data_IF_578677228728
#
_entry.id   IF_578677228728
#
_cell.length_a   1.000
_cell.length_b   1.000
_cell.length_c   1.000
_cell.angle_alpha   90.00
_cell.angle_beta   90.00
_cell.angle_gamma   90.00
#
_symmetry.space_group_name_H-M   'P 1'
#
loop_
_entity.id
_entity.type
_entity.pdbx_description
1 polymer ?
#
# COMPACT_ATOMS: atom_id res chain seq x y z
N UNK A 1 -66.89 -10.42 30.56
CA UNK A 1 -66.18 -11.90 29.89
C UNK A 1 -65.21 -11.22 29.76
N UNK A 2 -63.87 -11.71 29.89
CA UNK A 2 -62.89 -12.37 29.96
C UNK A 2 -61.94 -11.01 29.08
N UNK A 3 -61.15 -10.41 30.30
CA UNK A 3 -59.44 -9.96 29.14
C UNK A 3 -58.46 -10.90 29.15
N UNK A 4 -57.98 -11.12 28.33
CA UNK A 4 -57.03 -12.11 27.98
C UNK A 4 -55.73 -11.69 28.14
N UNK A 5 -54.92 -12.15 29.69
CA UNK A 5 -53.88 -11.85 29.66
C UNK A 5 -52.69 -12.49 28.76
N UNK A 6 -51.67 -12.03 28.47
CA UNK A 6 -50.60 -13.00 27.99
C UNK A 6 -49.04 -12.33 28.51
N UNK A 7 -48.08 -12.86 29.13
CA UNK A 7 -47.16 -12.56 29.63
C UNK A 7 -45.81 -12.17 28.58
N UNK A 8 -45.13 -10.64 29.01
CA UNK A 8 -43.99 -10.40 28.39
C UNK A 8 -42.90 -11.35 28.86
N UNK A 9 -42.69 -11.81 27.21
CA UNK A 9 -41.62 -12.78 27.68
C UNK A 9 -40.16 -12.40 28.48
N UNK A 10 -39.54 -13.26 29.02
CA UNK A 10 -38.26 -13.11 29.84
C UNK A 10 -36.61 -12.79 29.09
N UNK A 11 -36.53 -11.77 28.88
CA UNK A 11 -35.23 -11.29 28.06
C UNK A 11 -34.31 -11.71 29.51
N UNK A 12 -33.47 -12.46 29.14
CA UNK A 12 -32.34 -12.60 29.70
C UNK A 12 -31.27 -11.53 29.51
N UNK A 13 -30.92 -11.15 30.17
CA UNK A 13 -29.53 -9.96 30.49
C UNK A 13 -28.21 -10.70 30.35
N UNK A 14 -27.63 -11.24 29.11
CA UNK A 14 -26.53 -11.79 28.68
C UNK A 14 -25.29 -10.99 29.73
N UNK A 15 -25.02 -11.90 30.38
CA UNK A 15 -23.64 -11.10 31.75
C UNK A 15 -22.25 -10.78 30.67
N UNK A 16 -22.29 -9.75 31.22
CA UNK A 16 -21.13 -9.15 30.90
C UNK A 16 -20.10 -10.11 31.08
N UNK A 17 -18.88 -10.33 29.73
CA UNK A 17 -17.93 -10.86 30.05
C UNK A 17 -16.51 -10.10 30.65
N UNK A 18 -16.21 -10.61 31.73
CA UNK A 18 -15.12 -10.15 32.60
C UNK A 18 -13.99 -10.15 31.84
N UNK A 19 -12.89 -9.22 31.95
CA UNK A 19 -11.99 -8.56 31.06
C UNK A 19 -10.93 -10.24 31.63
N UNK A 20 -9.85 -10.40 30.57
CA UNK A 20 -8.83 -11.31 30.89
C UNK A 20 -8.00 -10.93 31.78
N UNK A 21 -7.32 -12.01 32.63
CA UNK A 21 -6.35 -11.29 33.86
C UNK A 21 -5.49 -10.21 33.60
N UNK A 22 -5.07 -9.29 33.79
CA UNK A 22 -3.66 -8.41 33.93
C UNK A 22 -2.53 -9.34 34.13
N UNK A 23 -1.49 -9.13 33.13
CA UNK A 23 -0.57 -9.60 33.38
C UNK A 23 0.27 -9.49 34.70
N UNK A 24 1.12 -10.36 34.58
CA UNK A 24 1.55 -10.27 36.79
C UNK A 24 2.62 -8.97 36.23
N UNK A 25 2.64 -8.47 37.38
CA UNK A 25 3.78 -6.89 37.83
C UNK A 25 5.02 -7.87 37.42
N UNK A 26 6.20 -7.20 36.95
CA UNK A 26 7.30 -7.92 36.60
C UNK A 26 7.54 -8.29 37.98
N UNK A 27 8.28 -9.33 38.09
CA UNK A 27 9.03 -10.20 39.06
C UNK A 27 9.79 -8.77 40.00
N UNK A 28 9.69 -9.33 41.38
CA UNK A 28 10.89 -8.42 42.22
C UNK A 28 11.93 -9.30 42.26
N UNK A 29 12.66 -7.94 42.26
CA UNK A 29 14.14 -8.29 42.31
C UNK A 29 14.58 -9.32 43.67
N UNK A 30 14.99 -10.01 43.31
CA UNK A 30 15.53 -11.24 44.04
C UNK A 30 15.39 -10.63 45.60
N UNK A 31 14.94 -10.89 46.31
CA UNK A 31 15.90 -10.17 47.71
C UNK A 31 16.80 -11.01 48.00
N UNK A 32 17.95 -10.74 48.83
CA UNK A 32 19.04 -11.24 48.68
C UNK A 32 18.80 -12.67 49.95
N UNK A 33 19.27 -13.59 50.08
CA UNK A 33 19.05 -14.64 50.83
C UNK A 33 20.86 -14.72 52.09
N UNK A 34 20.33 -14.33 53.11
CA UNK A 34 21.21 -14.16 54.10
C UNK A 34 21.26 -13.24 54.93
N UNK A 35 21.00 -12.83 56.26
CA UNK A 35 21.25 -11.85 57.26
C UNK A 35 22.69 -12.42 58.06
N UNK A 36 23.68 -11.12 57.33
CA UNK A 36 25.10 -11.35 57.89
C UNK A 36 24.39 -10.69 58.96
N UNK A 37 25.89 -11.58 60.40
CA UNK A 37 25.70 -11.22 61.33
C UNK A 37 25.93 -9.66 61.77
N UNK A 38 25.37 -8.56 62.61
CA UNK A 38 25.68 -7.44 62.41
C UNK A 38 26.69 -7.16 63.38
N UNK A 39 28.09 -6.61 63.05
CA UNK A 39 29.19 -5.99 63.47
C UNK A 39 29.09 -4.93 63.97
N UNK A 40 29.20 -4.70 65.65
CA UNK A 40 29.08 -3.32 65.87
C UNK A 40 29.79 -1.87 65.05
N UNK A 41 28.98 -1.18 64.50
CA UNK A 41 29.85 -0.23 64.21
C UNK A 41 30.65 0.62 64.40
N UNK A 42 31.57 1.13 63.67
CA UNK A 42 32.26 2.13 64.55
C UNK A 42 32.18 3.54 64.07
N UNK A 43 32.57 4.09 65.08
CA UNK A 43 31.53 6.02 64.80
C UNK A 43 32.17 6.40 63.76
N UNK A 44 33.41 6.17 62.89
CA UNK A 44 33.71 7.01 61.81
C UNK A 44 33.43 6.00 60.66
N UNK A 45 33.24 7.46 59.60
CA UNK A 45 32.23 7.30 58.29
C UNK A 45 34.12 6.47 58.06
N UNK A 46 33.62 5.19 56.78
CA UNK A 46 34.61 4.51 56.01
C UNK A 46 35.02 5.79 54.91
N UNK A 47 36.18 5.31 54.77
CA UNK A 47 37.10 6.29 53.80
C UNK A 47 35.99 6.22 52.29
N UNK A 48 36.03 7.62 51.60
CA UNK A 48 35.46 7.38 50.41
C UNK A 48 35.88 6.22 49.65
N UNK A 49 35.49 5.14 49.33
CA UNK A 49 36.77 4.74 48.22
C UNK A 49 35.71 5.14 46.20
N UNK A 50 36.23 6.04 46.19
CA UNK A 50 35.71 6.32 44.76
C UNK A 50 36.88 6.32 43.86
N UNK A 51 36.31 5.62 42.70
CA UNK A 51 37.17 4.89 41.71
C UNK A 51 37.95 5.93 41.10
N UNK A 52 39.23 6.37 41.39
CA UNK A 52 40.34 7.21 40.50
C UNK A 52 39.85 7.60 38.90
N UNK A 53 39.25 6.79 37.92
CA UNK A 53 38.88 6.97 36.69
C UNK A 53 37.65 7.12 36.89
N UNK A 54 36.74 8.60 36.35
CA UNK A 54 35.40 8.68 35.70
C UNK A 54 35.65 6.99 35.17
N UNK A 55 34.82 6.04 35.35
CA UNK A 55 34.31 4.62 34.50
C UNK A 55 33.57 5.11 33.23
N UNK A 56 34.04 5.05 32.14
CA UNK A 56 33.22 5.45 31.11
C UNK A 56 32.32 4.69 30.63
N UNK A 57 31.35 5.49 30.41
CA UNK A 57 29.48 5.28 30.27
C UNK A 57 29.90 4.42 28.25
N UNK A 58 31.07 3.31 28.22
CA UNK A 58 31.36 3.01 27.00
C UNK A 58 29.89 1.64 26.38
N UNK A 59 29.52 1.10 27.83
CA UNK A 59 28.50 -0.14 28.09
C UNK A 59 27.22 1.04 27.10
N UNK A 60 27.11 2.07 27.95
CA UNK A 60 25.65 2.47 27.22
C UNK A 60 25.87 3.34 25.75
N UNK A 61 27.04 3.60 25.52
CA UNK A 61 27.75 3.55 24.20
C UNK A 61 27.19 2.33 23.04
N UNK A 62 27.63 1.56 23.29
CA UNK A 62 27.82 0.55 22.84
C UNK A 62 26.29 0.07 21.79
N UNK A 63 26.23 0.14 21.09
CA UNK A 63 25.39 -0.64 20.34
C UNK A 63 25.06 -1.92 19.74
N UNK A 64 24.37 -3.29 20.20
CA UNK A 64 24.31 -4.09 19.58
C UNK A 64 23.55 -4.69 18.68
N UNK A 65 23.86 -5.29 17.67
CA UNK A 65 23.87 -5.82 16.68
C UNK A 65 21.92 -6.31 16.99
N UNK A 66 20.58 -6.31 16.32
CA UNK A 66 19.02 -7.00 16.97
C UNK A 66 19.67 -8.87 16.51
N UNK A 67 19.65 -9.55 17.86
CA UNK A 67 19.33 -10.49 17.76
C UNK A 67 18.41 -11.28 16.58
N UNK A 68 18.46 -11.52 15.54
CA UNK A 68 17.65 -12.52 14.50
C UNK A 68 17.16 -13.34 15.32
N UNK A 69 15.51 -13.50 15.42
CA UNK A 69 15.20 -14.67 15.98
C UNK A 69 15.31 -15.53 14.49
N UNK A 70 15.91 -16.65 14.39
CA UNK A 70 16.06 -17.38 13.59
C UNK A 70 14.27 -18.73 13.38
N UNK A 71 13.95 -17.73 12.41
CA UNK A 71 12.80 -18.59 11.83
C UNK A 71 13.15 -19.96 11.46
N UNK A 72 11.55 -20.66 11.19
CA UNK A 72 12.06 -21.85 10.75
C UNK A 72 12.31 -21.90 8.98
N UNK A 73 12.49 -20.81 8.64
CA UNK A 73 12.51 -20.95 7.59
C UNK A 73 14.22 -20.56 6.67
N UNK A 74 14.79 -20.16 8.21
CA UNK A 74 16.12 -19.39 7.98
C UNK A 74 16.81 -20.42 8.43
N UNK A 75 16.29 -21.47 9.51
CA UNK A 75 16.72 -22.68 9.71
C UNK A 75 17.06 -23.82 9.22
N UNK A 76 15.80 -24.22 7.95
CA UNK A 76 15.78 -24.89 6.97
C UNK A 76 15.96 -24.88 5.62
N UNK A 77 16.78 -23.70 5.30
CA UNK A 77 17.37 -23.61 4.40
C UNK A 77 18.71 -23.91 3.63
N UNK A 78 19.12 -24.97 2.77
CA UNK A 78 19.79 -25.82 2.44
C UNK A 78 21.06 -24.22 1.95
N UNK A 79 22.64 -24.34 2.05
CA UNK A 79 23.09 -23.36 1.77
C UNK A 79 23.06 -22.66 0.38
N UNK A 80 22.96 -23.56 -0.28
CA UNK A 80 22.68 -23.40 -2.10
C UNK A 80 21.73 -22.46 -2.02
N UNK A 81 20.41 -22.55 -1.21
CA UNK A 81 19.44 -21.87 -1.66
C UNK A 81 19.84 -19.83 -0.67
N UNK A 82 20.32 -20.34 0.32
CA UNK A 82 20.38 -19.02 1.19
C UNK A 82 21.47 -18.10 0.28
N UNK A 83 22.34 -19.15 -0.38
CA UNK A 83 24.09 -18.46 -1.05
C UNK A 83 22.49 -17.49 -2.34
N UNK A 84 21.79 -18.15 -2.97
CA UNK A 84 20.97 -18.11 -4.26
C UNK A 84 20.06 -16.72 -3.70
N UNK A 85 19.14 -16.92 -2.64
CA UNK A 85 18.37 -15.28 -2.04
C UNK A 85 19.07 -14.17 -1.98
N UNK A 86 20.50 -14.13 -1.10
CA UNK A 86 21.46 -13.52 -1.30
C UNK A 86 22.06 -12.53 -2.33
N UNK A 87 22.29 -13.34 -3.24
CA UNK A 87 22.47 -13.12 -5.01
C UNK A 87 21.61 -12.23 -5.37
N UNK A 88 20.04 -12.78 -5.11
CA UNK A 88 19.14 -12.25 -5.93
C UNK A 88 18.31 -10.69 -5.55
N UNK A 89 18.94 -10.77 -4.14
CA UNK A 89 18.26 -9.67 -2.92
C UNK A 89 19.80 -8.39 -3.49
N UNK A 90 20.81 -8.93 -3.26
CA UNK A 90 21.50 -7.79 -3.50
C UNK A 90 21.50 -7.32 -5.14
N UNK A 91 21.47 -7.82 -5.87
CA UNK A 91 20.76 -7.53 -7.49
C UNK A 91 19.91 -6.66 -7.05
N UNK A 92 18.15 -7.26 -6.65
CA UNK A 92 17.27 -6.35 -6.46
C UNK A 92 17.65 -5.06 -6.07
N UNK A 93 18.58 -4.75 -5.02
CA UNK A 93 18.93 -3.73 -3.97
C UNK A 93 19.69 -2.63 -5.11
N UNK A 94 20.72 -3.20 -6.04
CA UNK A 94 21.55 -1.97 -6.83
C UNK A 94 20.32 -1.40 -8.09
N UNK A 95 19.16 -2.68 -8.46
CA UNK A 95 18.33 -2.05 -9.00
C UNK A 95 17.56 -0.54 -8.86
N UNK A 96 16.73 -0.82 -7.27
CA UNK A 96 15.96 0.03 -6.17
C UNK A 96 17.15 1.57 -5.63
N UNK A 97 18.03 1.08 -5.37
CA UNK A 97 19.25 2.25 -5.12
C UNK A 97 19.34 2.82 -6.57
N UNK A 98 19.34 2.07 -7.56
CA UNK A 98 19.56 3.31 -8.65
C UNK A 98 17.96 4.12 -9.08
N UNK A 99 16.85 3.19 -8.59
CA UNK A 99 15.70 4.17 -9.12
C UNK A 99 14.96 5.14 -8.17
N UNK A 100 15.71 5.03 -6.96
CA UNK A 100 15.49 5.90 -5.71
C UNK A 100 16.66 7.27 -5.31
N UNK A 101 17.57 6.73 -5.96
CA UNK A 101 18.97 7.43 -6.04
C UNK A 101 19.40 7.11 -4.73
N UNK A 102 19.37 6.06 -3.60
CA UNK A 102 20.08 5.93 -2.33
C UNK A 102 21.62 5.41 -2.62
N UNK A 103 22.30 5.01 -1.40
CA UNK A 103 23.08 5.14 -1.51
C UNK A 103 23.35 3.84 -0.34
N UNK A 104 22.58 2.61 -0.40
CA UNK A 104 22.96 1.80 0.30
C UNK A 104 24.54 1.62 1.50
N UNK A 105 24.42 1.07 2.82
CA UNK A 105 25.30 1.21 3.27
C UNK A 105 26.07 -0.61 2.66
N UNK A 106 27.35 -0.89 3.11
CA UNK A 106 27.97 -2.24 2.03
C UNK A 106 27.54 -3.12 3.63
N UNK A 107 26.97 -4.53 3.68
CA UNK A 107 26.43 -5.32 4.30
C UNK A 107 27.15 -6.50 4.18
N UNK A 108 27.91 -6.30 2.95
CA UNK A 108 27.59 -8.19 2.33
C UNK A 108 29.11 -8.67 3.24
N UNK A 109 29.83 -8.14 3.93
CA UNK A 109 30.96 -8.48 4.97
C UNK A 109 30.05 -9.03 6.11
N UNK A 110 28.79 -8.80 6.20
CA UNK A 110 28.08 -9.56 7.45
C UNK A 110 27.62 -10.92 7.16
N UNK A 111 27.22 -11.97 7.46
CA UNK A 111 27.02 -13.17 7.49
C UNK A 111 25.49 -13.41 7.33
N UNK A 112 24.69 -14.07 6.37
CA UNK A 112 23.38 -14.13 6.19
C UNK A 112 22.68 -14.94 7.31
N UNK A 113 21.69 -14.74 8.17
CA UNK A 113 20.95 -13.71 7.46
C UNK A 113 20.63 -12.01 7.81
N UNK A 114 22.18 -11.71 8.48
CA UNK A 114 21.94 -10.39 9.44
C UNK A 114 22.81 -9.20 7.91
N UNK A 115 23.22 -10.08 7.06
CA UNK A 115 23.91 -9.02 5.54
C UNK A 115 22.28 -8.47 5.57
N UNK A 116 21.41 -9.20 5.09
CA UNK A 116 20.14 -8.49 4.17
C UNK A 116 19.67 -7.80 5.52
N UNK A 117 18.70 -8.18 6.77
CA UNK A 117 18.55 -7.42 7.57
C UNK A 117 18.94 -6.43 7.81
N UNK A 118 20.08 -6.04 7.84
CA UNK A 118 20.56 -4.65 8.23
C UNK A 118 20.48 -3.42 6.38
N UNK A 119 20.89 -4.29 5.76
CA UNK A 119 20.21 -3.59 4.46
C UNK A 119 19.49 -3.13 4.03
N UNK A 120 18.21 -4.13 4.64
CA UNK A 120 16.63 -3.45 5.12
C UNK A 120 16.46 -2.42 5.89
N UNK A 121 16.73 -2.47 6.78
CA UNK A 121 16.95 -1.54 7.94
C UNK A 121 17.08 0.27 7.31
N UNK A 122 18.53 -0.51 6.61
CA UNK A 122 19.06 1.02 6.14
C UNK A 122 18.27 1.57 4.76
N UNK A 123 17.81 0.98 4.15
CA UNK A 123 17.21 0.85 2.85
C UNK A 123 15.50 1.89 3.41
N UNK A 124 14.95 1.02 4.71
CA UNK A 124 13.61 1.24 5.17
C UNK A 124 13.89 2.67 5.53
N UNK A 125 15.53 3.29 6.14
CA UNK A 125 15.54 4.87 7.24
C UNK A 125 15.70 5.60 5.62
N UNK A 126 16.21 5.47 4.27
CA UNK A 126 16.69 6.52 3.22
C UNK A 126 15.46 6.17 2.82
N UNK A 127 14.42 5.27 2.31
CA UNK A 127 13.37 5.93 1.15
C UNK A 127 12.31 6.44 2.03
N UNK A 128 12.24 6.50 3.61
CA UNK A 128 11.43 7.19 4.35
C UNK A 128 11.72 8.56 4.61
N UNK A 129 13.12 8.70 4.56
CA UNK A 129 13.53 10.38 4.39
C UNK A 129 13.50 10.72 2.98
N UNK A 130 13.69 10.01 1.88
CA UNK A 130 13.34 10.42 0.20
C UNK A 130 12.18 10.71 -0.13
N UNK A 131 11.36 9.63 -0.06
CA UNK A 131 10.29 9.67 -0.21
C UNK A 131 9.13 9.91 0.22
N UNK A 132 8.29 10.72 -0.12
CA UNK A 132 7.13 11.11 0.97
C UNK A 132 5.71 10.30 1.32
N UNK A 133 5.67 9.95 0.25
CA UNK A 133 4.69 8.66 -0.25
C UNK A 133 4.97 7.30 0.49
N UNK A 134 5.80 6.98 0.83
CA UNK A 134 7.07 5.62 1.30
C UNK A 134 5.72 5.30 2.35
N UNK A 135 5.59 4.17 1.99
CA UNK A 135 4.08 3.00 2.86
C UNK A 135 5.19 1.98 3.54
N UNK A 136 5.51 0.79 2.58
CA UNK A 136 6.70 -0.05 2.95
C UNK A 136 7.42 -0.64 2.14
N UNK A 137 8.30 -1.47 2.39
CA UNK A 137 8.89 -2.28 1.65
C UNK A 137 9.31 -3.70 2.00
N UNK A 138 9.03 -4.63 1.18
CA UNK A 138 8.90 -5.84 1.23
C UNK A 138 10.06 -7.02 0.66
N UNK A 139 10.61 -8.26 1.19
CA UNK A 139 11.41 -9.07 0.49
C UNK A 139 10.58 -9.94 0.05
N UNK A 140 9.89 -10.22 -1.48
CA UNK A 140 9.09 -11.66 -2.01
C UNK A 140 9.45 -12.43 -2.83
N UNK A 141 9.36 -13.38 -2.49
CA UNK A 141 10.04 -14.60 -3.43
C UNK A 141 8.78 -14.42 -4.81
N UNK A 142 9.72 -13.91 -6.03
CA UNK A 142 8.82 -14.23 -7.22
C UNK A 142 9.17 -15.10 -7.86
N UNK A 143 8.17 -16.50 -7.73
CA UNK A 143 8.61 -17.94 -8.90
C UNK A 143 9.98 -18.13 -7.60
N UNK A 144 11.15 -18.27 -8.48
CA UNK A 144 12.39 -18.52 -7.72
C UNK A 144 13.38 -17.41 -7.33
N UNK A 145 13.02 -16.13 -7.59
CA UNK A 145 13.81 -15.22 -7.34
C UNK A 145 13.29 -14.60 -6.29
N UNK A 146 14.43 -13.78 -5.83
CA UNK A 146 13.85 -12.90 -4.40
C UNK A 146 13.90 -11.53 -4.79
N UNK A 147 12.82 -10.58 -4.81
CA UNK A 147 13.03 -9.16 -5.13
C UNK A 147 12.18 -8.52 -4.44
N UNK A 148 12.68 -6.89 -3.92
CA UNK A 148 12.35 -6.09 -3.53
C UNK A 148 10.27 -5.81 -4.09
N UNK A 149 9.21 -5.76 -3.11
CA UNK A 149 8.00 -4.87 -3.57
C UNK A 149 7.51 -3.69 -2.77
N UNK A 150 8.20 -2.22 -3.48
CA UNK A 150 8.08 -1.16 -2.31
C UNK A 150 6.35 -0.98 -2.42
N UNK A 151 5.61 -0.69 -1.54
CA UNK A 151 4.47 0.20 -1.86
C UNK A 151 4.81 1.73 -1.12
N UNK A 152 4.04 2.34 -2.23
CA UNK A 152 3.71 3.91 -1.87
C UNK A 152 2.06 3.77 -1.82
N UNK A 153 1.92 5.05 -0.84
CA UNK A 153 0.51 5.30 -0.74
C UNK A 153 0.79 7.17 -1.06
N UNK A 154 -0.05 7.16 -1.96
CA UNK A 154 0.06 9.23 -2.42
C UNK A 154 -1.44 9.01 -1.38
N UNK A 155 -1.30 10.24 -0.93
CA UNK A 155 -2.98 10.78 0.02
C UNK A 155 -3.41 12.00 -1.23
N UNK A 156 -4.78 11.62 -2.03
CA UNK A 156 -4.85 12.67 -3.17
C UNK A 156 -5.91 13.64 -2.43
N UNK A 157 -6.15 13.12 -0.80
CA UNK A 157 -7.04 14.08 -0.27
C UNK A 157 -8.44 13.65 -0.79
N UNK A 158 -9.41 14.85 -1.67
CA UNK A 158 -10.54 14.60 -1.82
C UNK A 158 -10.54 14.50 -3.31
N UNK A 159 -9.53 14.58 -4.18
CA UNK A 159 -9.78 14.36 -5.31
C UNK A 159 -9.86 12.88 -5.88
N UNK A 160 -10.99 13.07 -6.74
CA UNK A 160 -11.51 11.66 -6.92
C UNK A 160 -10.71 11.60 -8.29
N UNK A 161 -9.69 10.19 -8.22
CA UNK A 161 -9.50 10.00 -10.11
C UNK A 161 -10.28 8.97 -10.87
N UNK A 162 -11.12 9.27 -11.94
CA UNK A 162 -11.78 8.51 -12.49
C UNK A 162 -11.30 8.36 -14.11
N UNK A 163 -11.34 7.55 -15.05
CA UNK A 163 -11.43 7.27 -16.19
C UNK A 163 -12.40 8.00 -16.87
N UNK A 164 -12.28 9.25 -17.43
CA UNK A 164 -13.57 9.83 -18.37
C UNK A 164 -13.95 9.08 -19.53
N UNK A 165 -14.62 8.16 -19.77
CA UNK A 165 -15.46 7.97 -20.40
C UNK A 165 -16.35 8.42 -21.31
N UNK A 166 -17.11 9.26 -21.33
CA UNK A 166 -18.11 10.36 -21.67
C UNK A 166 -17.16 11.09 -22.94
N UNK A 167 -15.80 11.78 -22.60
CA UNK A 167 -15.84 12.62 -23.55
C UNK A 167 -14.75 11.58 -24.55
N UNK A 168 -14.49 10.29 -24.67
CA UNK A 168 -13.55 9.50 -25.24
C UNK A 168 -14.56 8.81 -25.63
N UNK A 169 -15.97 8.83 -25.49
CA UNK A 169 -16.73 7.76 -26.06
C UNK A 169 -17.71 9.17 -27.31
N UNK A 170 -17.64 10.17 -27.36
CA UNK A 170 -17.56 11.63 -28.15
C UNK A 170 -16.96 11.57 -29.03
N UNK A 171 -15.18 11.70 -28.33
CA UNK A 171 -14.21 11.67 -29.74
C UNK A 171 -14.18 10.44 -30.86
N UNK A 172 -14.37 9.34 -30.33
CA UNK A 172 -14.45 7.27 -30.78
C UNK A 172 -15.81 7.72 -32.00
N UNK A 173 -16.49 8.57 -31.60
CA UNK A 173 -17.75 9.16 -33.13
C UNK A 173 -17.37 10.34 -34.02
N UNK A 174 -16.11 10.74 -33.26
CA UNK A 174 -15.64 12.02 -34.28
C UNK A 174 -14.99 11.33 -35.69
N UNK A 175 -15.28 11.37 -36.38
CA UNK A 175 -14.34 10.47 -37.77
C UNK A 175 -13.16 11.47 -37.60
N UNK A 176 -12.88 13.01 -37.51
CA UNK A 176 -12.34 13.31 -38.44
C UNK A 176 -10.62 13.21 -36.93
N UNK A 177 -11.14 12.97 -35.69
CA UNK A 177 -10.03 12.42 -34.66
C UNK A 177 -9.70 11.19 -34.23
N UNK A 178 -10.92 10.00 -35.27
CA UNK A 178 -10.98 8.82 -34.82
C UNK A 178 -9.77 7.65 -34.06
N UNK A 179 -8.75 8.28 -35.23
CA UNK A 179 -6.82 7.58 -34.74
C UNK A 179 -6.61 7.73 -33.71
N UNK A 180 -7.04 9.15 -33.01
CA UNK A 180 -6.15 10.09 -32.39
C UNK A 180 -7.45 9.04 -30.80
N UNK A 181 -8.91 8.91 -31.03
CA UNK A 181 -9.69 8.49 -29.93
C UNK A 181 -9.21 6.72 -29.65
N UNK A 182 -8.85 6.52 -30.73
CA UNK A 182 -8.17 4.70 -30.46
C UNK A 182 -7.07 4.65 -30.05
N UNK A 183 -6.14 5.69 -29.63
CA UNK A 183 -5.00 5.89 -28.74
C UNK A 183 -5.23 6.42 -27.91
N UNK A 184 -6.04 7.29 -27.30
CA UNK A 184 -6.45 7.61 -26.21
C UNK A 184 -7.21 6.33 -25.60
N UNK A 185 -7.99 5.63 -26.15
CA UNK A 185 -8.31 4.21 -25.82
C UNK A 185 -7.29 3.76 -24.94
N UNK A 186 -6.27 3.39 -26.15
CA UNK A 186 -5.19 2.24 -25.33
C UNK A 186 -4.48 2.97 -23.90
N UNK A 187 -4.74 4.57 -23.53
CA UNK A 187 -4.16 5.15 -22.41
C UNK A 187 -5.48 4.88 -21.55
N UNK A 188 -6.88 4.85 -21.98
CA UNK A 188 -7.61 4.59 -20.86
C UNK A 188 -7.72 3.08 -20.32
N UNK A 189 -7.37 2.05 -21.71
CA UNK A 189 -7.39 0.47 -21.26
C UNK A 189 -6.25 0.62 -20.26
N UNK A 190 -5.12 1.50 -19.87
CA UNK A 190 -3.87 0.91 -19.49
C UNK A 190 -4.37 1.89 -17.98
N UNK A 191 -4.50 3.15 -17.71
CA UNK A 191 -5.42 3.43 -16.43
C UNK A 191 -6.74 2.62 -15.92
N UNK A 192 -7.44 1.77 -16.61
CA UNK A 192 -8.28 1.26 -15.68
C UNK A 192 -7.32 -0.23 -15.48
N UNK A 193 -6.91 -1.21 -16.23
CA UNK A 193 -6.17 -2.16 -16.46
C UNK A 193 -5.19 -2.37 -14.97
N UNK A 194 -4.09 -1.24 -15.42
CA UNK A 194 -2.74 -1.59 -15.31
C UNK A 194 -2.81 -0.68 -14.01
N UNK A 195 -3.34 0.83 -13.98
CA UNK A 195 -3.20 1.73 -12.74
C UNK A 195 -4.48 1.25 -11.64
N UNK A 196 -5.38 0.65 -12.49
CA UNK A 196 -6.49 0.43 -11.05
C UNK A 196 -7.42 1.60 -11.08
N UNK A 197 -7.60 2.56 -12.15
CA UNK A 197 -8.25 3.72 -12.08
C UNK A 197 -9.91 3.69 -12.15
N UNK A 198 -10.66 3.43 -11.54
CA UNK A 198 -12.06 3.03 -12.26
C UNK A 198 -13.20 4.40 -13.04
N UNK A 199 -13.57 3.96 -13.89
CA UNK A 199 -14.65 4.77 -14.02
C UNK A 199 -16.25 4.77 -13.29
N UNK A 200 -17.36 5.42 -13.62
CA UNK A 200 -17.76 6.03 -12.83
C UNK A 200 -19.04 4.44 -12.86
N UNK A 201 -19.54 3.68 -13.82
CA UNK A 201 -20.25 2.33 -13.76
C UNK A 201 -19.21 1.07 -12.82
N UNK A 202 -17.94 1.06 -12.77
CA UNK A 202 -17.16 0.33 -11.56
C UNK A 202 -17.99 0.17 -10.48
N UNK A 203 -18.68 -1.11 -10.36
CA UNK A 203 -19.06 -1.73 -8.92
C UNK A 203 -18.05 -1.43 -7.61
N UNK A 204 -18.63 -1.19 -6.55
CA UNK A 204 -17.99 -0.96 -5.44
C UNK A 204 -17.33 0.29 -5.72
N UNK A 205 -17.09 1.11 -6.77
CA UNK A 205 -16.52 2.43 -6.43
C UNK A 205 -17.32 3.92 -5.94
N UNK A 206 -16.94 4.53 -5.48
CA UNK A 206 -17.65 5.87 -5.05
C UNK A 206 -19.01 6.41 -5.86
N UNK A 207 -18.37 6.77 -7.14
CA UNK A 207 -18.99 7.04 -8.33
C UNK A 207 -20.31 5.80 -8.81
N UNK A 208 -19.62 4.89 -8.48
CA UNK A 208 -20.98 3.77 -8.83
C UNK A 208 -22.17 3.82 -7.86
N UNK A 209 -22.04 4.02 -6.70
CA UNK A 209 -22.92 4.27 -5.54
C UNK A 209 -23.44 5.82 -5.32
N UNK A 210 -22.76 6.84 -6.06
CA UNK A 210 -23.32 7.88 -6.45
C UNK A 210 -24.59 7.92 -7.25
N UNK A 211 -24.19 7.49 -8.32
CA UNK A 211 -25.02 7.04 -9.70
C UNK A 211 -25.92 6.51 -9.18
N UNK A 212 -26.09 5.13 -8.20
CA UNK A 212 -26.94 4.74 -8.29
C UNK A 212 -27.76 5.13 -7.20
N UNK A 213 -27.46 6.08 -6.28
CA UNK A 213 -28.41 6.56 -5.30
C UNK A 213 -29.05 7.44 -5.70
N UNK A 214 -28.30 8.47 -6.85
CA UNK A 214 -28.92 9.68 -7.78
C UNK A 214 -30.43 8.60 -8.23
N UNK A 215 -30.01 7.47 -9.11
CA UNK A 215 -30.97 6.94 -9.79
C UNK A 215 -31.90 7.09 -8.74
N UNK A 216 -32.25 5.84 -7.78
CA UNK A 216 -33.06 5.81 -6.46
C UNK A 216 -33.95 6.60 -6.10
N UNK A 217 -33.41 8.04 -6.24
CA UNK A 217 -34.05 9.39 -5.98
C UNK A 217 -34.33 9.67 -6.95
N UNK A 218 -34.30 9.71 -8.17
CA UNK A 218 -35.22 9.86 -9.40
C UNK A 218 -36.57 9.37 -9.45
N UNK A 219 -36.09 7.75 -9.40
CA UNK A 219 -37.46 6.79 -9.33
C UNK A 219 -38.66 6.85 -8.33
N UNK A 220 -38.37 7.17 -6.86
CA UNK A 220 -39.13 7.55 -6.34
C UNK A 220 -39.77 8.91 -6.22
N UNK A 221 -39.33 9.90 -6.73
CA UNK A 221 -40.34 11.41 -6.84
C UNK A 221 -41.23 11.53 -7.83
N UNK A 222 -42.64 11.24 -7.78
CA UNK A 222 -43.98 11.20 -8.89
C UNK A 222 -44.15 12.70 -9.33
N UNK A 223 -44.06 13.72 -8.74
CA UNK A 223 -43.85 14.78 -8.59
C UNK A 223 -42.71 15.73 -9.31
N UNK A 224 -41.49 15.33 -9.87
CA UNK A 224 -40.70 15.56 -10.96
C UNK A 224 -40.58 15.23 -12.14
N UNK A 225 -41.72 15.55 -12.78
CA UNK A 225 -42.05 15.64 -14.03
C UNK A 225 -41.35 16.55 -15.06
N UNK A 226 -40.85 17.93 -14.16
CA UNK A 226 -40.08 18.88 -14.92
C UNK A 226 -38.57 18.42 -14.81
N UNK A 227 -38.26 17.22 -15.08
CA UNK A 227 -36.80 16.45 -14.79
C UNK A 227 -36.57 15.43 -16.03
N UNK A 228 -37.51 15.48 -16.54
CA UNK A 228 -37.42 14.62 -18.09
C UNK A 228 -36.29 14.60 -18.54
N UNK A 229 -35.17 15.60 -18.48
CA UNK A 229 -33.82 15.76 -18.84
C UNK A 229 -32.91 15.29 -18.34
N UNK A 230 -33.07 15.04 -17.00
CA UNK A 230 -32.47 14.65 -16.24
C UNK A 230 -32.36 13.13 -15.96
N UNK A 231 -33.50 12.58 -16.04
CA UNK A 231 -33.62 11.23 -16.22
C UNK A 231 -33.12 10.33 -17.69
N UNK A 232 -33.10 11.03 -18.63
CA UNK A 232 -32.27 10.82 -19.75
C UNK A 232 -30.92 11.04 -20.20
N UNK A 233 -30.75 11.98 -18.88
CA UNK A 233 -28.76 11.98 -19.00
C UNK A 233 -28.56 11.02 -18.22
N UNK A 234 -28.95 10.62 -17.22
CA UNK A 234 -29.16 9.71 -16.41
C UNK A 234 -28.74 7.91 -17.30
N UNK A 235 -29.85 7.68 -17.92
CA UNK A 235 -29.93 6.73 -19.05
C UNK A 235 -28.67 6.25 -20.00
N UNK A 236 -28.27 7.71 -20.42
CA UNK A 236 -27.32 8.12 -21.61
C UNK A 236 -25.70 7.97 -21.09
N UNK A 237 -25.72 7.89 -19.64
CA UNK A 237 -24.52 8.02 -18.86
C UNK A 237 -24.49 6.31 -18.57
N UNK A 238 -25.46 5.85 -18.16
CA UNK A 238 -25.44 4.08 -18.14
C UNK A 238 -24.99 3.55 -19.44
N UNK A 239 -25.77 3.38 -20.53
CA UNK A 239 -25.39 3.08 -21.71
C UNK A 239 -24.03 3.17 -22.17
N UNK A 240 -23.44 4.34 -22.08
CA UNK A 240 -22.33 5.05 -22.46
C UNK A 240 -21.22 4.52 -21.50
N UNK A 241 -21.20 4.51 -20.21
CA UNK A 241 -20.70 3.50 -19.49
C UNK A 241 -20.20 2.58 -19.67
N UNK A 242 -21.77 1.49 -19.78
CA UNK A 242 -21.17 0.22 -20.00
C UNK A 242 -20.93 -0.35 -21.39
N UNK A 243 -21.23 0.62 -22.32
CA UNK A 243 -20.20 0.34 -23.68
C UNK A 243 -18.94 0.87 -23.83
N UNK A 244 -18.45 1.65 -23.01
CA UNK A 244 -17.60 2.61 -22.96
C UNK A 244 -16.50 1.23 -21.56
N UNK A 245 -17.06 1.07 -20.76
CA UNK A 245 -16.50 -0.29 -19.97
C UNK A 245 -15.74 -1.39 -20.40
N UNK A 246 -16.96 -2.18 -21.58
CA UNK A 246 -16.24 -3.13 -22.60
C UNK A 246 -14.88 -2.96 -23.40
N UNK A 247 -14.90 -1.62 -23.72
CA UNK A 247 -14.28 -1.11 -25.13
C UNK A 247 -12.81 -0.82 -23.67
N UNK A 248 -12.62 -0.18 -22.64
CA UNK A 248 -11.25 0.31 -21.74
C UNK A 248 -10.95 -1.17 -21.36
N UNK A 249 -11.80 -2.24 -21.17
CA UNK A 249 -11.51 -3.98 -20.45
C UNK A 249 -10.90 -4.65 -21.57
N UNK A 250 -11.10 -3.96 -22.78
CA UNK A 250 -10.41 -4.81 -23.76
C UNK A 250 -8.95 -4.91 -23.91
N UNK A 251 -8.05 -5.84 -23.84
CA UNK A 251 -6.67 -6.31 -23.56
C UNK A 251 -6.45 -6.17 -24.97
N UNK A 252 -6.71 -5.94 -25.75
CA UNK A 252 -6.03 -5.95 -27.20
C UNK A 252 -5.43 -4.36 -27.42
N UNK A 253 -6.27 -3.66 -26.59
CA UNK A 253 -6.02 -2.15 -26.92
C UNK A 253 -4.50 -1.86 -25.96
N UNK A 254 -3.97 -2.92 -24.85
CA UNK A 254 -2.62 -2.93 -24.78
C UNK A 254 -1.72 -3.49 -25.50
N UNK A 255 -2.28 -4.84 -25.96
CA UNK A 255 -1.33 -5.45 -27.11
C UNK A 255 -0.86 -4.60 -28.05
N UNK A 256 -1.69 -3.66 -28.44
CA UNK A 256 -1.14 -3.08 -30.00
C UNK A 256 -0.94 -1.38 -29.53
N UNK A 257 -0.78 -1.18 -28.14
CA UNK A 257 -0.68 -0.38 -27.48
C UNK A 257 0.81 0.41 -28.45
N UNK A 258 1.73 -0.04 -28.52
CA UNK A 258 3.07 0.22 -28.70
C UNK A 258 2.92 0.85 -30.32
N UNK A 259 2.27 -0.02 -31.25
CA UNK A 259 2.15 0.18 -32.26
C UNK A 259 1.30 1.32 -32.91
N UNK A 260 0.00 1.22 -32.00
CA UNK A 260 -0.22 2.44 -32.61
C UNK A 260 0.12 4.08 -32.31
N UNK A 261 1.16 4.21 -31.22
CA UNK A 261 2.16 5.03 -30.93
C UNK A 261 3.04 5.47 -31.89
N UNK A 262 3.68 4.58 -32.10
CA UNK A 262 4.91 4.42 -33.38
C UNK A 262 3.95 4.38 -34.52
N UNK A 263 2.80 4.30 -35.08
CA UNK A 263 2.20 4.49 -36.50
C UNK A 263 1.47 5.82 -36.22
N UNK A 264 1.17 6.83 -34.93
CA UNK A 264 0.32 7.24 -35.32
C UNK A 264 1.18 8.68 -35.83
N UNK A 265 0.90 9.74 -36.69
CA UNK A 265 0.73 10.61 -36.98
C UNK A 265 -0.06 11.97 -37.04
N UNK A 266 0.23 12.88 -35.71
CA UNK A 266 -0.74 14.26 -35.93
C UNK A 266 -0.64 14.97 -36.83
N UNK A 267 -1.99 15.46 -37.01
CA UNK A 267 -2.23 16.44 -37.89
C UNK A 267 -2.49 17.88 -37.49
N UNK A 268 -2.99 17.99 -36.09
CA UNK A 268 -3.32 19.26 -36.10
C UNK A 268 -2.59 19.16 -34.20
N UNK A 269 -2.57 20.09 -33.78
CA UNK A 269 -2.43 20.33 -32.27
C UNK A 269 -3.04 19.61 -31.00
N UNK A 270 -4.43 19.26 -31.41
CA UNK A 270 -5.43 18.33 -30.47
C UNK A 270 -4.44 16.93 -29.88
N UNK A 271 -4.03 16.57 -31.97
CA UNK A 271 -3.63 15.27 -31.58
C UNK A 271 -2.08 14.90 -31.51
N UNK A 272 -1.21 16.35 -31.42
CA UNK A 272 -0.23 15.95 -31.19
C UNK A 272 0.10 16.58 -29.49
N UNK A 273 -1.08 16.81 -28.74
CA UNK A 273 -1.28 16.63 -27.10
C UNK A 273 -1.70 14.91 -26.71
N UNK A 274 -2.48 14.52 -27.45
CA UNK A 274 -2.67 13.35 -27.46
C UNK A 274 -1.57 11.91 -27.78
N UNK A 275 -0.71 12.50 -28.73
CA UNK A 275 -0.03 11.54 -29.12
C UNK A 275 1.52 11.64 -27.98
N UNK A 276 1.75 13.47 -27.09
CA UNK A 276 2.36 13.21 -26.36
C UNK A 276 2.17 12.32 -25.11
N UNK A 277 0.74 12.68 -24.72
CA UNK A 277 0.05 11.81 -23.31
C UNK A 277 0.46 10.36 -23.32
N UNK A 278 -0.21 9.67 -25.04
CA UNK A 278 0.03 8.54 -25.29
C UNK A 278 1.81 7.80 -24.76
N UNK A 279 2.81 8.60 -24.83
CA UNK A 279 4.09 8.64 -25.07
C UNK A 279 4.32 8.06 -23.44
N UNK A 280 3.97 9.35 -22.63
CA UNK A 280 4.04 9.59 -21.58
C UNK A 280 3.41 7.88 -20.70
N UNK A 281 2.14 7.91 -21.24
CA UNK A 281 1.32 6.32 -20.69
C UNK A 281 2.41 5.20 -20.88
N UNK A 282 2.77 5.07 -22.33
CA UNK A 282 3.27 4.08 -22.64
C UNK A 282 4.83 3.72 -22.11
N UNK A 283 5.50 5.20 -21.38
CA UNK A 283 6.89 4.89 -20.67
C UNK A 283 6.61 4.38 -19.47
N UNK A 284 5.04 4.49 -18.71
CA UNK A 284 4.95 4.09 -17.23
C UNK A 284 4.44 2.37 -17.53
N UNK A 285 4.33 1.82 -18.93
CA UNK A 285 3.88 0.27 -18.68
C UNK A 285 5.26 -0.45 -18.67
N UNK A 286 5.97 0.55 -18.96
CA UNK A 286 7.49 -0.61 -19.23
C UNK A 286 8.27 -0.54 -18.19
#
# INVERSE_FOLDING_TARGET
MNATKDHIGNHSTTRRKKAKTTAPTVERVRTMDESDEKQLGSSERPTEISSYVPTSDAFLKTCFMPKLKENEITAKQGKRKSAKTERDFYKSLSQLAMHYEITPIPTQHFNYPYNISLSLWDIKRQLKSKTENWDNIRVIEKGSKTCFAVQERCNTGTILYYVPVRPLYQLLKNKAHRKAACLLLSVCSYLYRIADIPYYRQEGTYLYGIYEMLTDWMEQDEEMDDSHNGKKELQSAEIIGDIMGQKISDPHNLLFFEQRVKGFRPKDRFEKECLALAEKAFQTVL
#
